data_IF_196564401770
#
_entry.id   IF_196564401770
#
_cell.length_a   1.000
_cell.length_b   1.000
_cell.length_c   1.000
_cell.angle_alpha   90.00
_cell.angle_beta   90.00
_cell.angle_gamma   90.00
#
_symmetry.space_group_name_H-M   'P 1'
#
loop_
_entity.id
_entity.type
_entity.pdbx_description
1 polymer ?
#
# COMPACT_ATOMS: atom_id res chain seq x y z
N UNK A 1 9.97 6.03 -1.95
CA UNK A 1 9.37 4.71 -2.32
C UNK A 1 10.00 3.58 -1.70
N UNK A 2 9.67 2.46 -1.92
CA UNK A 2 10.63 1.26 -1.21
C UNK A 2 11.50 0.12 -2.51
N UNK A 3 11.53 0.64 -3.41
CA UNK A 3 12.04 -0.30 -4.52
C UNK A 3 13.56 -0.78 -4.27
N UNK A 4 14.39 -0.38 -3.80
CA UNK A 4 15.82 -0.33 -3.18
C UNK A 4 16.46 -0.16 -1.79
N UNK A 5 15.42 -0.55 -0.83
CA UNK A 5 15.43 -0.83 0.39
C UNK A 5 16.15 -1.51 1.09
N UNK A 6 16.90 -0.96 2.00
CA UNK A 6 18.10 -1.68 3.02
C UNK A 6 17.72 -0.74 3.95
N UNK A 7 17.90 -1.40 5.51
CA UNK A 7 17.79 -1.31 6.70
C UNK A 7 18.25 -0.02 7.12
N UNK A 8 19.55 0.82 6.75
CA UNK A 8 19.79 2.27 6.83
C UNK A 8 18.95 3.29 6.36
N UNK A 9 18.30 2.42 4.70
CA UNK A 9 17.42 3.87 4.32
C UNK A 9 15.84 3.46 4.77
N UNK A 10 15.55 2.13 5.61
CA UNK A 10 14.34 2.20 6.36
C UNK A 10 14.51 3.31 7.40
N UNK A 11 15.52 3.42 8.16
CA UNK A 11 15.31 4.71 9.21
C UNK A 11 15.24 5.91 8.82
N UNK A 12 16.11 6.03 7.41
CA UNK A 12 15.37 7.14 7.16
C UNK A 12 14.32 7.73 6.31
N UNK A 13 13.70 6.80 6.00
CA UNK A 13 12.48 7.04 5.58
C UNK A 13 11.57 6.95 6.89
N UNK A 14 11.56 6.09 7.68
CA UNK A 14 11.21 6.91 9.11
C UNK A 14 10.85 7.65 9.75
N UNK A 15 12.00 8.28 9.52
CA UNK A 15 12.61 9.77 10.06
C UNK A 15 11.70 11.14 9.20
N UNK A 16 11.87 10.83 7.61
CA UNK A 16 11.14 11.49 6.83
C UNK A 16 9.29 11.94 6.90
N UNK A 17 9.31 10.52 6.80
CA UNK A 17 7.53 10.32 6.98
C UNK A 17 7.28 10.12 8.60
N UNK A 18 7.40 10.77 9.54
CA UNK A 18 7.71 11.47 11.16
C UNK A 18 7.49 12.72 10.42
N UNK A 19 8.66 13.20 10.15
CA UNK A 19 8.73 14.77 9.89
C UNK A 19 7.35 15.23 8.83
N UNK A 20 7.21 14.22 7.77
CA UNK A 20 6.41 15.09 7.26
C UNK A 20 4.63 15.11 7.44
N UNK A 21 4.34 14.02 8.65
CA UNK A 21 3.12 14.01 9.13
C UNK A 21 3.12 15.29 10.70
N UNK A 22 4.40 15.58 10.95
CA UNK A 22 4.36 16.80 12.17
C UNK A 22 4.41 18.45 11.24
N UNK A 23 4.82 18.06 9.73
CA UNK A 23 4.56 19.35 9.45
C UNK A 23 3.28 19.56 8.40
N UNK A 24 2.27 18.64 8.76
CA UNK A 24 1.09 18.09 8.09
C UNK A 24 1.08 18.27 6.31
N UNK A 25 2.40 17.65 5.82
CA UNK A 25 3.00 17.46 4.05
C UNK A 25 2.21 16.16 4.00
N UNK A 26 1.81 16.27 2.82
CA UNK A 26 0.59 15.59 2.40
C UNK A 26 1.97 14.06 1.53
N UNK A 27 1.68 13.09 1.90
CA UNK A 27 3.39 12.03 1.22
C UNK A 27 2.18 10.90 0.58
N UNK A 28 3.57 10.36 0.09
CA UNK A 28 2.82 9.39 -1.57
C UNK A 28 4.02 7.73 -1.13
N UNK A 29 3.52 7.26 -0.65
CA UNK A 29 3.65 5.30 -0.40
C UNK A 29 3.74 4.80 -1.55
N UNK A 30 4.82 4.44 -2.55
CA UNK A 30 5.11 3.69 -3.21
C UNK A 30 6.27 2.06 -2.91
N UNK A 31 4.98 0.93 -2.68
CA UNK A 31 5.45 0.16 -1.68
C UNK A 31 6.40 -1.19 -3.08
N UNK A 32 6.77 -0.68 -4.07
CA UNK A 32 7.61 -1.66 -4.26
C UNK A 32 7.99 -2.71 -4.25
N UNK A 33 7.85 -3.81 -4.32
CA UNK A 33 7.97 -5.02 -4.31
C UNK A 33 7.94 -5.83 -2.34
N UNK A 34 7.27 -5.01 -2.13
CA UNK A 34 6.51 -5.49 -0.48
C UNK A 34 5.95 -7.19 -0.60
N UNK A 35 5.93 -7.80 -1.24
CA UNK A 35 5.72 -9.01 -1.50
C UNK A 35 6.90 -9.85 -1.80
N UNK A 36 8.11 -9.62 -2.19
CA UNK A 36 9.53 -10.31 -2.66
C UNK A 36 10.41 -10.58 -1.10
N UNK A 37 9.87 -10.36 0.06
CA UNK A 37 10.79 -10.91 1.29
C UNK A 37 9.86 -10.55 2.15
N UNK A 38 9.70 -11.42 3.45
CA UNK A 38 9.05 -10.70 4.56
C UNK A 38 9.59 -9.55 5.35
N UNK A 39 11.46 -9.40 5.28
CA UNK A 39 11.55 -7.92 5.30
C UNK A 39 10.93 -6.80 4.67
N UNK A 40 10.89 -6.81 3.66
CA UNK A 40 9.98 -5.51 3.15
C UNK A 40 8.48 -6.13 3.22
N UNK A 41 7.63 -7.08 3.08
CA UNK A 41 6.62 -6.88 3.85
C UNK A 41 6.58 -5.99 4.66
N UNK A 42 7.11 -6.40 6.13
CA UNK A 42 7.33 -5.78 7.49
C UNK A 42 7.36 -4.10 7.73
N UNK A 43 8.54 -4.14 6.38
CA UNK A 43 8.57 -2.79 6.25
C UNK A 43 7.55 -1.75 5.65
N UNK A 44 7.14 -2.64 4.66
CA UNK A 44 6.18 -1.77 3.88
C UNK A 44 4.90 -1.60 4.88
N UNK A 45 4.39 -3.12 5.51
CA UNK A 45 3.12 -2.42 6.52
C UNK A 45 3.58 -1.17 7.56
N UNK A 46 4.98 -1.27 8.07
CA UNK A 46 5.43 -0.56 9.34
C UNK A 46 4.62 0.99 8.98
N UNK A 47 5.72 1.60 7.31
CA UNK A 47 5.15 2.71 6.78
C UNK A 47 3.87 2.77 6.28
N UNK A 48 3.48 1.97 5.87
CA UNK A 48 1.67 1.61 5.94
C UNK A 48 0.69 2.06 6.72
N UNK A 49 1.38 1.96 7.85
CA UNK A 49 0.66 2.22 8.95
C UNK A 49 0.62 3.78 9.43
N UNK A 50 1.75 4.01 8.82
CA UNK A 50 1.33 5.36 9.50
C UNK A 50 1.01 6.64 8.16
N UNK A 51 -0.48 6.15 7.51
CA UNK A 51 -1.24 6.52 7.13
C UNK A 51 -0.87 7.56 5.58
N UNK A 52 -0.58 6.88 4.46
CA UNK A 52 -0.46 7.59 3.48
C UNK A 52 -0.98 8.74 2.89
N UNK A 53 -1.42 9.67 2.21
CA UNK A 53 -2.10 10.49 1.87
C UNK A 53 -2.69 9.74 0.32
N UNK A 54 -1.81 9.02 0.16
CA UNK A 54 -2.03 7.92 -1.14
C UNK A 54 -1.20 7.24 -1.47
N UNK A 55 -1.37 5.73 -1.58
CA UNK A 55 -0.54 4.72 -1.98
C UNK A 55 -0.80 4.34 -3.33
N UNK A 56 0.76 4.11 -4.07
CA UNK A 56 0.07 3.81 -5.53
C UNK A 56 1.39 2.28 -5.58
N UNK A 57 0.55 1.28 -6.20
CA UNK A 57 1.37 0.17 -6.24
C UNK A 57 0.66 -0.48 -7.96
N UNK A 58 1.19 -1.83 -7.99
CA UNK A 58 0.69 -2.64 -8.86
C UNK A 58 -0.62 -3.44 -8.16
N UNK A 59 -1.39 -4.04 -8.95
CA UNK A 59 -2.68 -5.00 -8.21
C UNK A 59 -1.87 -6.33 -7.22
N UNK A 60 -0.98 -6.45 -7.53
CA UNK A 60 -0.25 -7.54 -6.35
C UNK A 60 0.56 -7.01 -5.53
N UNK A 61 1.15 -5.87 -5.11
CA UNK A 61 1.66 -5.19 -4.16
C UNK A 61 0.79 -4.23 -3.39
N UNK A 62 -0.64 -3.88 -4.04
CA UNK A 62 -1.48 -3.43 -2.70
C UNK A 62 -2.52 -4.59 -2.28
N UNK A 63 -2.77 -5.55 -3.26
CA UNK A 63 -3.69 -6.59 -2.54
C UNK A 63 -2.76 -7.69 -1.12
N UNK A 64 -0.92 -7.76 -1.58
CA UNK A 64 -0.42 -8.12 -0.56
C UNK A 64 -0.33 -7.20 0.80
N UNK A 65 0.01 -6.23 0.38
CA UNK A 65 0.22 -5.15 1.60
C UNK A 65 -1.09 -4.96 2.28
N UNK A 66 -2.17 -4.54 1.82
CA UNK A 66 -3.78 -4.49 1.91
C UNK A 66 -3.95 -5.80 3.39
N UNK A 67 -3.69 -7.11 2.60
CA UNK A 67 -3.58 -8.21 3.74
C UNK A 67 -2.94 -7.99 4.84
N UNK A 68 -1.39 -7.27 4.72
CA UNK A 68 -0.83 -7.42 5.99
C UNK A 68 -1.28 -6.31 6.81
N UNK A 69 -1.95 -5.04 6.57
CA UNK A 69 -2.74 -4.10 7.09
C UNK A 69 -3.71 -4.60 7.80
N UNK A 70 -4.34 -5.06 6.71
CA UNK A 70 -5.82 -5.68 7.37
C UNK A 70 -6.31 -6.59 8.55
N UNK A 71 -4.80 -7.91 8.08
CA UNK A 71 -4.69 -8.82 9.04
C UNK A 71 -4.56 -8.35 10.53
N UNK A 72 -3.97 -7.28 10.42
CA UNK A 72 -3.36 -6.79 11.93
C UNK A 72 -4.73 -5.96 12.82
N UNK A 73 -5.91 -6.11 11.86
CA UNK A 73 -7.19 -4.95 11.81
C UNK A 73 -8.39 -6.34 12.13
N UNK A 74 -7.93 -7.67 12.22
CA UNK A 74 -8.90 -8.39 11.66
C UNK A 74 -9.78 -9.38 11.01
N UNK A 75 -9.59 -7.83 9.61
CA UNK A 75 -10.46 -8.07 8.39
C UNK A 75 -9.56 -9.21 7.68
N UNK A 76 -10.46 -10.08 7.16
CA UNK A 76 -9.77 -10.84 5.89
C UNK A 76 -9.84 -10.29 4.61
N UNK A 77 -8.88 -9.96 4.38
CA UNK A 77 -8.76 -10.12 2.48
C UNK A 77 -8.87 -11.09 1.89
N UNK A 78 -9.20 -11.67 1.08
CA UNK A 78 -9.48 -12.94 0.69
C UNK A 78 -8.48 -12.61 -1.10
N UNK A 79 -6.78 -12.50 -0.61
CA UNK A 79 -6.11 -12.71 -1.92
C UNK A 79 -5.55 -14.39 -1.78
N UNK A 80 -5.51 -14.33 -3.07
CA UNK A 80 -4.83 -15.60 -3.39
C UNK A 80 -3.34 -15.06 -3.32
N UNK A 81 -2.46 -16.64 -3.09
CA UNK A 81 -1.18 -16.42 -3.51
C UNK A 81 -0.72 -16.20 -4.39
N UNK A 82 0.62 -15.50 -3.81
CA UNK A 82 1.97 -14.57 -4.72
C UNK A 82 2.35 -14.87 -6.20
N UNK A 83 1.27 -16.15 -6.35
CA UNK A 83 1.47 -16.89 -7.80
C UNK A 83 0.62 -16.72 -8.89
N UNK A 84 -0.06 -15.61 -9.55
CA UNK A 84 -0.61 -15.02 -10.49
C UNK A 84 0.01 -13.58 -10.69
N UNK A 85 -0.66 -12.94 -11.78
CA UNK A 85 -0.21 -11.91 -12.43
C UNK A 85 -1.75 -11.19 -11.86
N UNK A 86 -2.08 -10.70 -10.86
CA UNK A 86 -3.41 -9.82 -10.34
C UNK A 86 -3.77 -8.44 -11.44
N UNK A 87 -4.92 -9.06 -11.70
CA UNK A 87 -5.34 -8.01 -12.57
C UNK A 87 -5.95 -6.96 -11.71
N UNK A 88 -5.85 -5.26 -12.25
CA UNK A 88 -6.61 -3.69 -11.55
C UNK A 88 -7.95 -4.17 -10.66
N UNK A 89 -8.75 -5.30 -12.00
CA UNK A 89 -10.19 -5.63 -11.53
C UNK A 89 -9.97 -6.19 -9.97
N UNK A 90 -9.12 -6.94 -9.93
CA UNK A 90 -8.67 -8.35 -8.47
C UNK A 90 -8.26 -7.17 -7.33
N UNK A 91 -8.10 -5.95 -7.33
CA UNK A 91 -7.74 -5.06 -6.52
C UNK A 91 -8.96 -4.24 -6.19
N UNK A 92 -9.54 -3.78 -7.04
CA UNK A 92 -10.34 -3.03 -6.85
C UNK A 92 -11.49 -2.92 -5.46
N UNK A 93 -11.89 -4.10 -4.93
CA UNK A 93 -12.70 -4.31 -4.04
C UNK A 93 -11.65 -4.33 -2.76
N UNK A 94 -10.27 -4.70 -2.80
CA UNK A 94 -9.40 -4.55 -1.80
C UNK A 94 -9.17 -2.81 -1.70
N UNK A 95 -8.49 -2.28 -2.30
CA UNK A 95 -8.23 -0.71 -2.73
C UNK A 95 -9.26 -0.01 -2.57
N UNK A 96 -10.65 -0.67 -2.21
CA UNK A 96 -11.89 0.41 -1.90
C UNK A 96 -11.93 0.19 -0.45
N UNK A 97 -11.69 -0.87 0.31
CA UNK A 97 -11.90 -1.48 1.73
C UNK A 97 -10.75 -0.81 2.34
N UNK A 98 -9.18 -0.81 1.41
CA UNK A 98 -8.23 0.16 2.58
C UNK A 98 -8.14 0.87 2.25
N UNK A 99 -8.72 1.97 1.19
CA UNK A 99 -9.13 3.53 1.73
C UNK A 99 -10.16 3.85 2.54
N UNK A 100 -11.06 3.21 2.67
CA UNK A 100 -12.06 3.32 4.04
C UNK A 100 -11.25 2.90 5.12
N UNK A 101 -10.42 1.93 5.60
CA UNK A 101 -9.53 2.06 7.10
C UNK A 101 -9.11 2.84 7.13
N UNK A 102 -7.74 3.61 5.98
CA UNK A 102 -6.79 4.07 6.28
C UNK A 102 -6.98 5.98 6.00
N UNK A 103 -8.63 6.33 5.26
CA UNK A 103 -8.68 7.38 5.19
C UNK A 103 -7.60 8.32 4.14
N UNK A 104 -6.93 7.50 2.69
CA UNK A 104 -6.15 7.79 2.21
C UNK A 104 -6.42 7.84 0.61
N UNK A 105 -5.92 7.66 -0.54
CA UNK A 105 -6.40 7.43 -1.58
C UNK A 105 -5.50 6.35 -2.21
N UNK A 106 -5.96 5.46 -2.81
CA UNK A 106 -5.14 4.40 -3.41
C UNK A 106 -5.11 4.30 -5.15
N UNK A 107 -4.51 4.32 -5.29
CA UNK A 107 -3.30 4.08 -6.82
C UNK A 107 -3.03 3.00 -7.33
N UNK A 108 -4.23 1.70 -8.04
CA UNK A 108 -3.32 0.73 -8.82
C UNK A 108 -3.53 0.87 -10.17
N UNK A 109 -1.73 0.35 -10.24
CA UNK A 109 -1.80 0.43 -12.10
C UNK A 109 -1.47 -0.85 -12.66
N UNK A 110 -1.60 -0.57 -13.95
CA UNK A 110 -2.01 -1.71 -14.73
C UNK A 110 -2.11 -1.72 -16.09
N UNK A 111 -3.03 -2.56 -16.90
CA UNK A 111 -3.35 -2.23 -18.24
C UNK A 111 -4.43 -0.81 -17.86
N UNK A 112 -5.06 -0.86 -17.65
CA UNK A 112 -5.79 0.24 -17.10
C UNK A 112 -5.66 0.61 -15.12
N UNK A 113 -5.45 2.26 -15.22
CA UNK A 113 -5.10 2.35 -13.81
C UNK A 113 -6.38 2.54 -13.15
N UNK A 114 -6.43 2.21 -11.73
CA UNK A 114 -7.44 2.61 -10.53
C UNK A 114 -7.10 3.17 -9.81
N UNK A 115 -8.11 4.57 -9.92
CA UNK A 115 -7.76 5.60 -8.49
C UNK A 115 -8.90 5.13 -7.62
N UNK A 116 -9.07 5.28 -6.60
CA UNK A 116 -10.49 5.12 -5.77
C UNK A 116 -9.76 6.33 -4.08
N UNK A 117 -10.99 7.23 -3.66
CA UNK A 117 -10.98 7.71 -2.24
C UNK A 117 -11.47 6.40 -1.52
N UNK A 118 -12.28 5.29 -1.78
CA UNK A 118 -12.74 4.86 -0.87
C UNK A 118 -14.31 5.31 -1.23
N UNK A 119 -14.76 6.11 -1.77
CA UNK A 119 -16.16 6.67 -2.22
C UNK A 119 -16.38 6.12 -3.93
N UNK A 120 -15.43 7.26 -4.49
CA UNK A 120 -15.98 6.94 -5.83
C UNK A 120 -14.32 6.17 -6.41
N UNK A 121 -14.86 5.77 -7.70
CA UNK A 121 -13.83 4.61 -8.32
C UNK A 121 -13.48 5.25 -9.73
N UNK A 122 -12.71 5.59 -10.44
CA UNK A 122 -11.68 5.95 -11.27
C UNK A 122 -11.22 5.18 -12.22
N UNK A 123 -11.55 4.74 -13.49
CA UNK A 123 -10.62 3.09 -14.17
C UNK A 123 -10.66 4.47 -15.91
#
# INVERSE_FOLDING_TARGET
>A
NMGTLTQTRLSEIEVAVEAAGTANKPWVMDPVGCGSSPFRLDACRAIGQKRPNVMRGNASEIITLAGALTAAVGARTSGKGVDSTDSTMDALKIAVNLTQILSNVVVVTGEVDLVTDGNLVVM
#
